data_IF_649641493067
#
_entry.id   IF_649641493067
#
_cell.length_a   1.000
_cell.length_b   1.000
_cell.length_c   1.000
_cell.angle_alpha   90.00
_cell.angle_beta   90.00
_cell.angle_gamma   90.00
#
_symmetry.space_group_name_H-M   'P 1'
#
loop_
_entity.id
_entity.type
_entity.pdbx_description
1 polymer ?
#
# COMPACT_ATOMS: atom_id res chain seq x y z
N UNK A 1 -0.09 8.24 -17.27
CA UNK A 1 -0.86 8.50 -16.58
C UNK A 1 -2.02 7.64 -16.54
N UNK A 2 -2.03 6.30 -15.70
CA UNK A 2 -2.84 5.06 -15.97
C UNK A 2 -3.57 4.75 -14.18
N UNK A 3 -2.91 4.92 -13.56
CA UNK A 3 -2.78 4.60 -12.23
C UNK A 3 -4.00 5.41 -11.57
N UNK A 4 -4.24 6.40 -11.94
CA UNK A 4 -5.38 7.32 -11.21
C UNK A 4 -6.57 6.80 -10.68
N UNK A 5 -6.97 5.82 -11.50
CA UNK A 5 -8.38 4.73 -11.61
C UNK A 5 -8.74 4.14 -10.98
N UNK A 6 -7.20 3.25 -10.34
CA UNK A 6 -6.99 1.97 -9.88
C UNK A 6 -8.15 1.95 -8.31
N UNK A 7 -8.89 1.91 -8.53
CA UNK A 7 -9.91 1.42 -7.10
C UNK A 7 -9.06 0.51 -5.90
N UNK A 8 -8.26 1.66 -4.93
CA UNK A 8 -7.64 0.32 -3.99
C UNK A 8 -8.59 0.38 -2.24
N UNK A 9 -8.77 -0.63 -2.07
CA UNK A 9 -9.32 -1.37 -0.72
C UNK A 9 -8.87 -1.32 0.36
N UNK A 10 -8.40 -1.30 1.21
CA UNK A 10 -7.99 -2.05 2.63
C UNK A 10 -8.25 -2.83 3.26
N UNK A 11 -8.17 -4.22 3.34
CA UNK A 11 -9.05 -5.43 3.52
C UNK A 11 -8.77 -5.78 4.89
N UNK A 12 -6.96 -5.52 5.28
CA UNK A 12 -6.78 -5.77 7.12
C UNK A 12 -5.53 -5.07 7.12
N UNK A 13 -5.09 -5.19 8.28
CA UNK A 13 -3.85 -4.92 9.09
C UNK A 13 -3.48 -5.61 10.00
N UNK A 14 -2.18 -6.31 9.68
CA UNK A 14 -1.51 -7.06 10.17
C UNK A 14 -0.32 -6.39 10.91
N UNK A 15 -0.47 -6.64 12.27
CA UNK A 15 0.59 -6.40 13.18
C UNK A 15 1.31 -7.56 13.90
N UNK A 16 2.70 -6.85 13.07
CA UNK A 16 3.70 -7.82 14.08
C UNK A 16 4.20 -7.61 15.12
N UNK A 17 3.96 -8.13 16.21
CA UNK A 17 4.97 -7.73 17.19
C UNK A 17 6.28 -8.66 17.55
N UNK A 18 7.14 -7.59 17.99
CA UNK A 18 8.32 -8.35 18.78
C UNK A 18 8.71 -7.70 20.05
N UNK A 19 9.22 -8.28 21.06
CA UNK A 19 9.48 -8.62 22.62
C UNK A 19 8.55 -7.72 23.19
N UNK A 20 7.01 -7.47 23.13
CA UNK A 20 6.04 -7.30 24.05
C UNK A 20 5.39 -5.88 22.84
N UNK A 21 6.19 -5.24 21.78
CA UNK A 21 5.84 -3.88 20.78
C UNK A 21 5.56 -4.33 19.71
N UNK A 22 4.86 -3.57 18.95
CA UNK A 22 4.42 -3.12 17.94
C UNK A 22 5.98 -2.99 17.24
N UNK A 23 6.50 -4.46 16.25
CA UNK A 23 7.24 -4.14 15.65
C UNK A 23 7.57 -3.93 13.87
N UNK A 24 6.06 -4.20 13.24
CA UNK A 24 5.75 -4.13 11.64
C UNK A 24 4.52 -4.30 11.62
N UNK A 25 3.92 -2.69 11.17
CA UNK A 25 2.61 -2.77 10.41
C UNK A 25 2.02 -3.18 9.31
N UNK A 26 1.32 -3.94 8.49
CA UNK A 26 1.25 -4.29 7.75
C UNK A 26 0.11 -3.48 6.85
N UNK A 27 -0.55 -3.38 5.88
CA UNK A 27 -1.40 -3.02 5.29
C UNK A 27 -2.18 -3.89 4.11
N UNK A 28 -2.83 -4.55 4.18
CA UNK A 28 -3.26 -5.31 2.98
C UNK A 28 -4.13 -4.57 2.53
N UNK A 29 -4.22 -4.60 1.25
CA UNK A 29 -4.93 -4.15 0.14
C UNK A 29 -5.07 -4.96 -0.98
N UNK A 30 -6.62 -4.66 -2.15
CA UNK A 30 -6.98 -5.29 -3.00
C UNK A 30 -6.84 -3.81 -4.01
N UNK A 31 -6.67 -4.20 -5.25
CA UNK A 31 -6.88 -2.95 -6.42
C UNK A 31 -7.43 -3.71 -7.40
N UNK A 32 -8.58 -2.89 -7.98
CA UNK A 32 -9.42 -3.33 -8.89
C UNK A 32 -9.53 -2.04 -10.00
N UNK A 33 -9.59 -2.66 -11.43
CA UNK A 33 -9.60 -1.66 -12.37
C UNK A 33 -11.02 -1.31 -12.65
N UNK A 34 -11.70 0.09 -12.83
CA UNK A 34 -12.71 0.35 -13.63
C UNK A 34 -13.42 -0.60 -14.52
N UNK A 35 -12.35 -1.38 -15.24
CA UNK A 35 -13.45 -2.01 -16.42
C UNK A 35 -13.20 -3.95 -15.32
N UNK A 36 -12.55 -3.62 -14.03
CA UNK A 36 -12.86 -5.28 -13.45
C UNK A 36 -11.93 -6.36 -14.29
N UNK A 37 -11.07 -6.00 -14.96
CA UNK A 37 -10.52 -6.78 -16.11
C UNK A 37 -8.80 -7.41 -14.98
N UNK A 38 -8.36 -6.42 -13.92
CA UNK A 38 -7.36 -6.56 -13.24
C UNK A 38 -7.42 -6.66 -12.02
N UNK A 39 -7.26 -7.36 -11.40
CA UNK A 39 -6.74 -7.73 -10.22
C UNK A 39 -5.82 -7.59 -9.31
N UNK A 40 -5.05 -6.77 -8.45
CA UNK A 40 -4.13 -7.00 -7.68
C UNK A 40 -4.70 -7.00 -5.67
N UNK A 41 -3.66 -8.02 -5.22
CA UNK A 41 -3.70 -7.84 -3.78
C UNK A 41 -2.12 -8.00 -3.30
N UNK A 42 -2.06 -6.85 -2.34
CA UNK A 42 -0.54 -6.92 -1.91
C UNK A 42 -0.48 -6.38 -0.09
N UNK A 43 0.75 -6.38 0.15
CA UNK A 43 0.41 -6.07 1.36
C UNK A 43 1.88 -4.83 1.26
N UNK A 44 1.40 -3.17 1.96
CA UNK A 44 2.19 -2.53 2.08
C UNK A 44 2.93 -1.83 3.30
N UNK A 45 4.11 -2.03 3.69
CA UNK A 45 4.84 -1.90 5.23
C UNK A 45 4.55 -0.21 5.57
N UNK A 46 4.11 -0.11 6.44
CA UNK A 46 3.79 1.23 7.16
C UNK A 46 4.44 1.04 8.51
N UNK A 47 4.74 2.84 9.03
CA UNK A 47 5.04 2.97 9.92
C UNK A 47 4.15 3.14 11.17
N UNK A 48 3.97 3.13 12.03
CA UNK A 48 3.58 2.95 13.63
C UNK A 48 2.25 4.88 13.31
N UNK A 49 3.66 5.35 12.94
CA UNK A 49 3.16 6.95 13.64
C UNK A 49 2.10 7.22 12.19
N UNK A 50 2.45 6.77 10.66
CA UNK A 50 1.93 6.59 9.49
C UNK A 50 0.37 5.83 10.05
N UNK A 51 0.22 5.30 10.49
CA UNK A 51 -0.86 4.34 10.79
C UNK A 51 -1.70 5.07 11.76
N UNK A 52 -1.43 5.09 12.56
CA UNK A 52 -1.90 6.09 13.88
C UNK A 52 -2.48 7.22 13.85
N UNK A 53 -2.05 8.12 12.74
CA UNK A 53 -2.07 9.67 12.07
C UNK A 53 -3.35 9.12 11.06
N UNK A 54 -3.55 8.26 10.59
CA UNK A 54 -4.36 7.99 9.37
C UNK A 54 -5.83 7.39 10.58
N UNK A 55 -6.57 7.96 10.57
CA UNK A 55 -7.71 7.78 11.21
C UNK A 55 -8.76 7.34 10.03
N UNK A 56 -8.85 6.29 9.91
CA UNK A 56 -10.20 5.16 9.47
C UNK A 56 -9.78 4.62 8.09
N UNK A 57 -10.67 3.89 7.78
CA UNK A 57 -10.40 2.95 6.53
C UNK A 57 -9.90 3.67 5.30
N UNK A 58 -10.72 4.99 4.75
CA UNK A 58 -10.47 5.68 3.76
C UNK A 58 -9.40 6.27 3.71
N UNK A 59 -8.39 6.99 4.77
CA UNK A 59 -7.35 7.69 5.16
C UNK A 59 -6.37 6.18 5.03
N UNK A 60 -6.43 4.91 5.80
CA UNK A 60 -5.53 3.75 5.27
C UNK A 60 -5.46 3.85 4.06
N UNK A 61 -6.23 3.70 2.86
CA UNK A 61 -6.52 3.17 1.61
C UNK A 61 -5.56 4.50 0.66
N UNK A 62 -5.80 5.80 1.21
CA UNK A 62 -5.00 6.55 0.47
C UNK A 62 -3.51 6.28 1.27
N UNK A 63 -3.22 6.22 2.37
CA UNK A 63 -1.48 5.48 2.38
C UNK A 63 -1.11 4.40 1.77
N UNK A 64 -1.81 3.49 1.50
CA UNK A 64 -1.61 1.90 1.04
C UNK A 64 -1.27 2.76 -0.52
N UNK A 65 -2.59 3.81 -0.64
CA UNK A 65 -2.48 3.58 -2.41
C UNK A 65 -0.50 4.58 -2.74
N UNK A 66 -0.24 5.58 -2.19
CA UNK A 66 0.72 6.57 -1.81
C UNK A 66 1.89 5.87 -2.20
N UNK A 67 2.08 4.29 -1.14
CA UNK A 67 2.92 3.70 -1.01
C UNK A 67 2.88 2.66 -1.71
N UNK A 68 2.05 2.50 -2.67
CA UNK A 68 2.24 1.80 -3.92
C UNK A 68 2.64 2.65 -4.88
N UNK A 69 2.18 3.55 -4.88
CA UNK A 69 2.57 4.54 -6.47
C UNK A 69 4.07 4.87 -6.09
N UNK A 70 4.43 4.78 -4.85
CA UNK A 70 6.31 5.34 -4.40
C UNK A 70 6.85 4.23 -4.56
N UNK A 71 5.97 2.98 -4.81
CA UNK A 71 6.96 1.88 -4.94
C UNK A 71 7.36 1.55 -6.12
N UNK A 72 6.31 1.45 -6.99
CA UNK A 72 5.86 1.58 -8.43
C UNK A 72 6.62 2.53 -9.35
N UNK A 73 6.42 3.91 -9.11
CA UNK A 73 7.33 4.99 -9.32
C UNK A 73 8.99 5.00 -9.07
N UNK A 74 9.04 4.07 -7.86
CA UNK A 74 10.78 4.29 -7.31
C UNK A 74 11.13 2.90 -7.90
N UNK A 75 10.66 2.67 -8.66
CA UNK A 75 11.02 1.05 -9.64
C UNK A 75 11.53 1.61 -11.25
N UNK A 76 11.77 2.91 -11.07
CA UNK A 76 12.21 3.55 -12.39
C UNK A 76 13.51 3.94 -12.42
N UNK A 77 14.40 2.88 -11.20
CA UNK A 77 15.66 3.21 -11.94
C UNK A 77 16.37 2.61 -13.18
N UNK A 78 16.31 3.16 -14.36
CA UNK A 78 17.51 2.84 -15.59
C UNK A 78 17.95 1.60 -16.25
N UNK A 79 17.34 1.36 -17.48
CA UNK A 79 17.77 -0.08 -17.92
C UNK A 79 18.83 -0.26 -17.76
N UNK A 80 19.73 -0.87 -16.58
CA UNK A 80 21.10 -1.17 -17.27
C UNK A 80 21.32 -1.27 -18.81
N UNK A 81 21.96 -0.16 -18.95
CA UNK A 81 22.63 -0.26 -20.96
C UNK A 81 23.90 -0.89 -20.56
N UNK A 82 24.16 -2.08 -20.92
CA UNK A 82 25.44 -2.94 -21.15
C UNK A 82 25.57 -2.85 -22.74
#
# INVERSE_FOLDING_TARGET
MAIEQLDLRVSGVDFTYANGNIDVIRLRFNVTDPTNEINASGRVQVSQEEYFSSQGLVALADLARDKLIERLEGSKEEPEAE
#
